data_IF_908523271154
#
_entry.id   IF_908523271154
#
_cell.length_a   1.000
_cell.length_b   1.000
_cell.length_c   1.000
_cell.angle_alpha   90.00
_cell.angle_beta   90.00
_cell.angle_gamma   90.00
#
_symmetry.space_group_name_H-M   'P 1'
#
loop_
_entity.id
_entity.type
_entity.pdbx_description
1 polymer ?
#
# COMPACT_ATOMS: atom_id res chain seq x y z
N UNK A 1 6.06 -12.69 10.69
CA UNK A 1 5.11 -12.10 11.56
C UNK A 1 5.38 -13.00 12.88
N UNK A 2 5.64 -12.16 14.22
CA UNK A 2 5.34 -13.08 15.73
C UNK A 2 4.27 -13.90 15.45
N UNK A 3 4.32 -15.15 16.42
CA UNK A 3 3.02 -16.01 15.96
C UNK A 3 1.74 -15.71 16.17
N UNK A 4 1.66 -15.00 17.12
CA UNK A 4 -0.08 -14.36 18.02
C UNK A 4 -0.71 -13.06 17.54
N UNK A 5 0.16 -12.92 16.54
CA UNK A 5 -0.48 -11.12 15.85
C UNK A 5 -1.27 -11.58 14.51
N UNK A 6 -1.87 -10.98 14.40
CA UNK A 6 -2.62 -10.75 12.98
C UNK A 6 -1.95 -10.12 12.10
N UNK A 7 -1.52 -10.28 10.83
CA UNK A 7 -0.95 -9.51 9.96
C UNK A 7 -1.68 -8.05 9.73
N UNK A 8 -0.53 -7.08 9.96
CA UNK A 8 -0.90 -5.52 9.46
C UNK A 8 -1.26 -5.60 8.33
N UNK A 9 -2.58 -4.65 7.36
CA UNK A 9 -3.18 -4.35 6.49
C UNK A 9 -2.46 -2.79 5.86
N UNK A 10 -2.37 -3.03 5.19
CA UNK A 10 -1.52 -1.66 4.54
C UNK A 10 -1.92 -1.26 2.78
N UNK A 11 -2.41 -0.46 2.61
CA UNK A 11 -3.26 0.37 1.58
C UNK A 11 -2.05 0.86 1.05
N UNK A 12 -2.39 -0.02 -0.64
CA UNK A 12 -1.79 0.20 -1.68
C UNK A 12 -2.38 0.98 -2.76
N UNK A 13 -1.66 2.05 -3.32
CA UNK A 13 -2.57 2.93 -4.65
C UNK A 13 -1.48 2.42 -5.72
N UNK A 14 -2.56 1.81 -7.02
CA UNK A 14 -1.56 2.07 -8.03
C UNK A 14 -2.81 2.82 -8.64
N UNK A 15 -1.54 3.30 -9.62
CA UNK A 15 -1.73 4.59 -11.19
C UNK A 15 -1.53 3.92 -12.55
N UNK A 16 -1.97 4.32 -13.26
CA UNK A 16 -1.75 4.36 -14.69
C UNK A 16 -1.97 2.55 -15.09
N UNK A 17 -1.03 2.49 -15.92
CA UNK A 17 -1.10 0.58 -16.34
C UNK A 17 -0.71 -0.56 -15.44
N UNK A 18 -0.58 0.13 -13.98
CA UNK A 18 -0.97 -0.69 -13.03
C UNK A 18 -2.21 -1.37 -12.22
N UNK A 19 -3.21 -0.28 -12.61
CA UNK A 19 -4.36 -0.74 -12.56
C UNK A 19 -5.05 -1.67 -12.94
N UNK A 20 -5.97 -3.28 -12.52
CA UNK A 20 -5.88 -4.60 -12.89
C UNK A 20 -4.68 -5.53 -12.94
N UNK A 21 -3.40 -4.82 -12.54
CA UNK A 21 -2.21 -5.72 -12.93
C UNK A 21 -2.28 -6.59 -11.64
N UNK A 22 -3.17 -6.66 -10.89
CA UNK A 22 -2.67 -8.01 -9.43
C UNK A 22 -4.51 -8.14 -9.35
N UNK A 23 -4.98 -9.52 -9.47
CA UNK A 23 -6.23 -10.43 -8.78
C UNK A 23 -6.21 -10.36 -7.32
N UNK A 24 -7.65 -10.60 -6.75
CA UNK A 24 -7.48 -10.64 -5.41
C UNK A 24 -7.42 -12.32 -4.80
N UNK A 25 -6.23 -12.38 -4.09
CA UNK A 25 -5.57 -13.15 -3.23
C UNK A 25 -4.09 -13.77 -3.77
N UNK A 26 -3.55 -13.10 -4.68
CA UNK A 26 -2.29 -12.71 -5.48
C UNK A 26 -1.00 -12.63 -4.23
N UNK A 27 -0.68 -12.85 -4.15
CA UNK A 27 1.02 -12.74 -3.90
C UNK A 27 1.80 -12.69 -4.41
N UNK A 28 1.94 -11.04 -4.36
CA UNK A 28 3.24 -10.29 -5.48
C UNK A 28 4.38 -9.40 -4.62
N UNK A 29 5.60 -10.04 -5.50
CA UNK A 29 6.25 -8.88 -4.08
C UNK A 29 5.94 -7.51 -5.45
N UNK A 30 5.96 -6.26 -4.33
CA UNK A 30 5.72 -4.83 -5.27
C UNK A 30 6.76 -3.87 -4.78
N UNK A 31 7.39 -3.15 -5.33
CA UNK A 31 8.07 -2.59 -5.42
C UNK A 31 7.56 -0.72 -5.42
N UNK A 32 7.94 -0.11 -4.43
CA UNK A 32 6.99 1.34 -4.30
C UNK A 32 7.77 2.29 -3.84
N UNK A 33 7.03 3.28 -3.58
CA UNK A 33 7.76 4.61 -2.90
C UNK A 33 6.71 4.33 -1.75
N UNK A 34 7.13 4.67 -0.26
CA UNK A 34 6.55 5.17 1.07
C UNK A 34 6.27 6.22 1.19
N UNK A 35 4.48 6.96 1.09
CA UNK A 35 4.21 8.19 0.88
C UNK A 35 3.11 8.75 2.46
N UNK A 36 3.47 9.52 2.91
CA UNK A 36 2.86 10.35 3.96
C UNK A 36 1.10 11.00 3.52
N UNK A 37 0.14 11.55 3.76
CA UNK A 37 -0.37 12.43 3.32
C UNK A 37 -0.93 12.41 5.30
N UNK A 38 -1.53 13.74 5.58
CA UNK A 38 -1.66 14.48 6.67
C UNK A 38 -3.25 14.47 6.60
N UNK A 39 -3.94 14.24 7.64
CA UNK A 39 -5.27 14.35 7.91
C UNK A 39 -5.54 15.53 8.50
N UNK A 40 -6.68 16.09 7.79
CA UNK A 40 -7.63 17.29 8.26
C UNK A 40 -8.51 16.68 9.40
N UNK A 41 -8.26 17.07 11.05
CA UNK A 41 -8.79 16.91 12.46
C UNK A 41 -10.45 17.00 11.86
N UNK A 42 -10.87 17.61 10.84
CA UNK A 42 -12.06 18.06 10.98
C UNK A 42 -12.07 18.66 9.47
N UNK A 43 -12.97 18.47 8.50
CA UNK A 43 -13.45 18.89 7.33
C UNK A 43 -13.50 20.24 7.47
N UNK A 44 -14.14 20.77 8.06
CA UNK A 44 -14.76 22.07 8.38
C UNK A 44 -13.41 23.45 8.71
N UNK A 45 -12.37 22.49 9.31
CA UNK A 45 -11.57 23.77 9.81
C UNK A 45 -10.06 23.26 9.47
N UNK A 46 -8.93 23.77 8.94
CA UNK A 46 -7.76 23.60 8.79
C UNK A 46 -7.00 23.24 9.41
N UNK A 47 -7.17 22.48 9.99
CA UNK A 47 -6.40 21.83 11.83
C UNK A 47 -5.93 20.44 10.69
N UNK A 48 -4.61 20.19 10.72
CA UNK A 48 -4.43 19.14 10.48
C UNK A 48 -3.58 18.29 11.87
N UNK A 49 -3.68 16.88 11.96
CA UNK A 49 -3.00 15.74 12.59
C UNK A 49 -1.51 16.16 12.55
N UNK A 50 -1.30 15.54 13.78
CA UNK A 50 0.59 15.50 13.89
C UNK A 50 0.91 13.76 13.45
N UNK A 51 -0.06 12.98 13.37
CA UNK A 51 -0.28 11.86 13.07
C UNK A 51 -0.21 11.31 11.44
N UNK A 52 0.60 11.32 10.80
CA UNK A 52 -0.04 10.52 8.93
C UNK A 52 -0.45 9.52 8.75
N UNK A 53 -1.60 9.52 7.98
CA UNK A 53 -1.63 8.33 7.45
C UNK A 53 -0.57 8.38 5.85
N UNK A 54 -0.39 6.36 6.50
CA UNK A 54 0.75 6.16 5.22
C UNK A 54 0.07 5.08 4.74
N UNK A 55 0.77 5.39 3.29
CA UNK A 55 0.34 4.47 2.14
C UNK A 55 1.40 3.93 0.80
N UNK A 56 1.27 3.10 0.63
CA UNK A 56 2.58 2.58 -0.43
C UNK A 56 1.77 3.08 -1.83
N UNK A 57 2.41 3.79 -3.03
CA UNK A 57 2.40 4.31 -4.24
C UNK A 57 2.91 3.28 -5.02
N UNK A 58 2.74 3.33 -5.73
CA UNK A 58 3.07 1.49 -7.12
C UNK A 58 3.68 2.15 -8.06
N UNK A 59 5.17 1.78 -8.09
CA UNK A 59 5.64 1.59 -8.90
C UNK A 59 5.91 0.67 -10.17
N UNK A 60 6.29 -0.77 -9.34
CA UNK A 60 6.33 -1.78 -9.85
C UNK A 60 5.70 -3.18 -9.02
N UNK A 61 4.78 -3.53 -9.88
CA UNK A 61 4.69 -5.42 -9.47
C UNK A 61 5.30 -6.24 -10.19
N UNK A 62 6.13 -7.12 -9.67
CA UNK A 62 6.70 -8.08 -10.00
C UNK A 62 5.83 -9.41 -10.30
N UNK A 63 5.04 -9.95 -10.87
CA UNK A 63 4.44 -10.75 -11.29
C UNK A 63 5.72 -12.03 -11.53
N UNK A 64 5.59 -12.99 -10.32
CA UNK A 64 6.39 -13.99 -10.20
C UNK A 64 6.58 -14.74 -11.42
N UNK A 65 7.77 -15.23 -12.16
CA UNK A 65 7.94 -16.21 -12.71
C UNK A 65 8.61 -17.24 -12.11
N UNK A 66 7.84 -18.25 -11.46
CA UNK A 66 7.77 -19.44 -11.18
C UNK A 66 9.26 -20.07 -10.96
N UNK A 67 10.04 -19.67 -9.90
CA UNK A 67 11.35 -19.63 -9.16
C UNK A 67 11.37 -21.48 -8.66
N UNK A 68 10.57 -22.03 -9.94
CA UNK A 68 11.13 -23.44 -9.30
C UNK A 68 11.06 -24.38 -10.86
N UNK A 69 12.11 -23.77 -11.71
CA UNK A 69 12.44 -24.08 -12.89
C UNK A 69 13.97 -23.11 -13.02
#
# INVERSE_FOLDING_TARGET
MPADQTPVTITIVAHNYLIYAVQLGDRVPVTDIFRTVSLRINSKTRNVRSVYHTFIDVIHVCREKNIYN
#
